data_IF_971358907178
#
_entry.id   IF_971358907178
#
_cell.length_a   1.000
_cell.length_b   1.000
_cell.length_c   1.000
_cell.angle_alpha   90.00
_cell.angle_beta   90.00
_cell.angle_gamma   90.00
#
_symmetry.space_group_name_H-M   'P 1'
#
loop_
_entity.id
_entity.type
_entity.pdbx_description
1 polymer ?
#
# COMPACT_ATOMS: atom_id res chain seq x y z
N UNK A 1 -10.87 -2.06 -23.32
CA UNK A 1 -9.90 -2.48 -22.79
C UNK A 1 -10.11 -3.66 -21.55
N UNK A 2 -10.14 -4.80 -21.47
CA UNK A 2 -10.53 -5.67 -20.57
C UNK A 2 -9.46 -5.37 -19.32
N UNK A 3 -9.62 -4.67 -17.96
CA UNK A 3 -8.84 -4.72 -17.38
C UNK A 3 -8.78 -5.92 -16.27
N UNK A 4 -8.07 -6.89 -16.63
CA UNK A 4 -7.82 -7.80 -15.39
C UNK A 4 -7.26 -7.36 -14.12
N UNK A 5 -7.11 -7.93 -13.28
CA UNK A 5 -6.11 -7.97 -11.84
C UNK A 5 -4.86 -7.14 -11.90
N UNK A 6 -4.31 -7.89 -13.19
CA UNK A 6 -2.87 -7.76 -13.66
C UNK A 6 -2.93 -6.08 -13.95
N UNK A 7 -3.71 -5.40 -14.92
CA UNK A 7 -3.32 -4.12 -14.84
C UNK A 7 -3.57 -3.07 -13.48
N UNK A 8 -4.57 -3.21 -12.89
CA UNK A 8 -4.60 -2.97 -11.64
C UNK A 8 -3.12 -2.78 -10.88
N UNK A 9 -2.73 -4.33 -10.31
CA UNK A 9 -1.43 -4.49 -10.20
C UNK A 9 -0.04 -3.75 -10.83
N UNK A 10 -0.08 -3.85 -12.07
CA UNK A 10 0.98 -2.60 -12.63
C UNK A 10 0.98 -1.43 -12.65
N UNK A 11 -0.67 -0.92 -12.19
CA UNK A 11 -0.56 0.87 -12.00
C UNK A 11 0.02 0.80 -10.36
N UNK A 12 -0.41 -0.13 -9.55
CA UNK A 12 -0.04 0.19 -8.23
C UNK A 12 1.62 -0.20 -8.36
N UNK A 13 2.13 -1.15 -9.29
CA UNK A 13 3.66 -1.23 -9.19
C UNK A 13 4.68 -0.11 -9.22
N UNK A 14 3.87 0.61 -10.36
CA UNK A 14 4.17 1.76 -11.38
C UNK A 14 4.00 2.90 -9.93
N UNK A 15 3.22 3.26 -9.42
CA UNK A 15 2.72 4.25 -8.31
C UNK A 15 3.98 4.25 -6.99
N UNK A 16 4.19 3.09 -6.45
CA UNK A 16 4.76 2.46 -5.83
C UNK A 16 6.75 2.68 -6.37
N UNK A 17 6.96 2.75 -7.72
CA UNK A 17 7.55 2.80 -8.02
C UNK A 17 8.46 4.58 -7.94
N UNK A 18 7.65 5.14 -8.24
CA UNK A 18 7.78 6.27 -8.28
C UNK A 18 7.62 7.32 -7.04
N UNK A 19 6.63 6.62 -6.06
CA UNK A 19 7.02 6.91 -4.60
C UNK A 19 8.16 6.98 -4.40
N UNK A 20 9.02 5.43 -4.13
CA UNK A 20 10.39 5.25 -3.99
C UNK A 20 11.21 5.90 -4.62
N UNK A 21 11.58 6.35 -5.56
CA UNK A 21 11.93 7.31 -6.32
C UNK A 21 12.27 8.72 -5.87
N UNK A 22 11.23 9.64 -5.38
CA UNK A 22 10.30 10.80 -5.04
C UNK A 22 10.65 10.78 -3.12
N UNK A 23 10.87 9.67 -2.63
CA UNK A 23 11.01 9.65 -0.91
C UNK A 23 12.64 9.14 -1.00
N UNK A 24 13.32 9.36 0.50
CA UNK A 24 14.41 9.13 0.86
C UNK A 24 14.74 8.44 2.10
N UNK A 25 15.66 8.24 2.28
CA UNK A 25 16.43 7.83 4.09
C UNK A 25 14.78 6.52 4.39
N UNK A 26 14.41 6.44 5.79
CA UNK A 26 13.58 5.60 6.39
C UNK A 26 11.97 5.58 5.44
N UNK A 27 11.47 6.46 4.93
CA UNK A 27 10.20 5.95 4.27
C UNK A 27 10.74 5.52 2.93
N UNK A 28 11.75 5.68 2.30
CA UNK A 28 12.20 5.17 0.87
C UNK A 28 11.97 3.68 1.48
N UNK A 29 12.97 3.63 2.32
CA UNK A 29 13.27 2.37 2.85
C UNK A 29 12.02 1.19 3.05
N UNK A 30 10.87 1.81 3.55
CA UNK A 30 9.51 1.58 3.88
C UNK A 30 8.79 1.13 2.56
N UNK A 31 8.99 1.94 1.35
CA UNK A 31 8.30 2.13 0.47
C UNK A 31 8.84 0.17 -0.03
N UNK A 32 9.98 0.29 -0.43
CA UNK A 32 11.05 -1.01 -0.77
C UNK A 32 10.55 -2.39 0.04
N UNK A 33 10.66 -2.09 1.48
CA UNK A 33 10.01 -3.39 2.35
C UNK A 33 8.83 -3.99 2.70
N UNK A 34 8.02 -2.77 2.42
CA UNK A 34 6.63 -2.71 2.78
C UNK A 34 6.11 -2.61 1.78
N UNK A 35 6.71 -2.52 0.22
CA UNK A 35 5.74 -2.73 -1.17
C UNK A 35 4.55 -3.80 -1.10
N UNK A 36 5.34 -4.92 -0.28
CA UNK A 36 3.87 -6.47 -0.75
C UNK A 36 2.78 -5.96 0.31
N UNK A 37 2.76 -5.64 1.13
CA UNK A 37 2.05 -4.95 2.08
C UNK A 37 1.53 -3.90 1.76
N UNK A 38 1.68 -2.77 1.79
CA UNK A 38 0.99 -1.61 1.04
C UNK A 38 0.07 -2.10 -0.64
N UNK A 39 0.63 -3.10 -1.09
CA UNK A 39 0.36 -3.65 -2.37
C UNK A 39 -1.22 -4.24 -2.02
N UNK A 40 -0.95 -5.30 -1.07
CA UNK A 40 -2.25 -5.94 -0.40
C UNK A 40 -3.19 -5.35 -0.03
N UNK A 41 -3.02 -4.01 1.08
CA UNK A 41 -3.86 -3.02 1.59
C UNK A 41 -4.96 -2.18 0.37
N UNK A 42 -4.15 -1.74 -0.61
CA UNK A 42 -4.82 -0.93 -1.61
C UNK A 42 -5.70 -1.83 -2.72
N UNK A 43 -5.09 -3.22 -2.64
CA UNK A 43 -6.07 -4.32 -3.88
C UNK A 43 -7.12 -4.75 -2.80
N UNK A 44 -7.12 -4.60 -1.82
CA UNK A 44 -8.37 -5.31 -0.46
C UNK A 44 -9.54 -4.30 -0.98
N UNK A 45 -8.72 -2.77 -0.66
CA UNK A 45 -9.96 -1.87 -0.37
C UNK A 45 -10.23 -1.48 -1.89
N UNK A 46 -10.20 -1.70 -3.11
CA UNK A 46 -10.42 -1.80 -3.69
C UNK A 46 -11.37 -2.88 -4.68
N UNK A 47 -10.90 -4.27 -4.01
CA UNK A 47 -11.48 -4.94 -4.32
C UNK A 47 -13.37 -5.51 -3.26
N UNK A 48 -13.19 -4.52 -2.15
CA UNK A 48 -14.60 -4.36 -1.38
C UNK A 48 -15.17 -3.67 -2.22
N UNK A 49 -15.19 -3.28 -3.13
CA UNK A 49 -16.08 -1.81 -4.18
C UNK A 49 -16.20 -2.94 -4.97
N UNK A 50 -15.85 -3.81 -5.93
CA UNK A 50 -16.17 -4.46 -6.95
C UNK A 50 -17.22 -5.95 -6.35
N UNK A 51 -17.74 -6.14 -7.39
CA UNK A 51 -18.42 -7.64 -7.12
C UNK A 51 -18.16 -8.40 -8.30
N UNK A 52 -18.10 -9.82 -7.41
CA UNK A 52 -16.97 -10.69 -7.97
C UNK A 52 -17.53 -10.71 -9.35
N UNK A 53 -18.44 -10.40 -9.94
CA UNK A 53 -18.77 -10.75 -11.81
C UNK A 53 -18.77 -9.57 -12.56
N UNK A 54 -18.54 -8.08 -12.08
CA UNK A 54 -18.41 -7.61 -12.98
C UNK A 54 -16.91 -7.37 -13.66
N UNK A 55 -16.83 -6.94 -15.04
CA UNK A 55 -15.88 -6.33 -15.83
C UNK A 55 -15.25 -5.60 -15.26
N UNK A 56 -14.08 -5.32 -14.48
CA UNK A 56 -13.39 -3.52 -14.21
C UNK A 56 -13.17 -3.77 -15.26
N UNK A 57 -13.52 -1.97 -15.40
CA UNK A 57 -13.29 -0.98 -15.66
C UNK A 57 -12.20 0.05 -14.51
N UNK A 58 -10.92 0.06 -14.62
CA UNK A 58 -10.49 1.28 -13.97
C UNK A 58 -10.68 2.57 -14.83
N UNK A 59 -12.03 3.10 -14.12
CA UNK A 59 -11.85 4.82 -14.67
C UNK A 59 -10.66 5.60 -14.07
N UNK A 60 -10.11 6.48 -14.82
CA UNK A 60 -9.27 7.30 -14.19
C UNK A 60 -9.45 7.76 -12.71
N UNK A 61 -10.76 8.09 -12.10
CA UNK A 61 -11.30 7.92 -10.59
C UNK A 61 -10.67 6.92 -9.77
N UNK A 62 -10.86 5.48 -10.51
CA UNK A 62 -9.87 4.55 -9.62
C UNK A 62 -8.50 4.54 -9.63
N UNK A 63 -8.17 5.33 -10.96
CA UNK A 63 -6.23 5.31 -10.56
C UNK A 63 -6.36 6.32 -9.23
N UNK A 64 -6.96 7.67 -9.62
CA UNK A 64 -6.32 8.77 -8.67
C UNK A 64 -6.70 8.18 -7.26
N UNK A 65 -8.01 7.26 -6.76
CA UNK A 65 -8.24 6.56 -5.52
C UNK A 65 -6.93 5.83 -5.24
N UNK A 66 -6.29 5.20 -6.44
CA UNK A 66 -5.25 4.24 -5.80
C UNK A 66 -4.04 4.74 -5.65
N UNK A 67 -3.83 6.00 -6.24
CA UNK A 67 -2.64 6.82 -6.04
C UNK A 67 -3.01 7.58 -4.15
N UNK A 68 -4.02 7.85 -4.04
CA UNK A 68 -4.18 8.85 -2.99
C UNK A 68 -3.97 7.90 -1.60
N UNK A 69 -4.59 6.35 -2.16
CA UNK A 69 -4.86 5.68 -0.86
C UNK A 69 -3.52 4.95 -0.68
N UNK A 70 -2.78 4.68 -1.45
CA UNK A 70 -1.24 4.57 -1.55
C UNK A 70 -0.50 5.20 -0.53
N UNK A 71 -0.43 6.85 -1.29
CA UNK A 71 0.19 7.49 -0.59
C UNK A 71 -0.45 8.16 1.06
N UNK A 72 -1.42 7.64 1.83
CA UNK A 72 -2.20 7.66 2.57
C UNK A 72 -1.79 6.26 3.95
N UNK A 73 -2.02 5.45 3.16
CA UNK A 73 -0.84 3.88 3.77
C UNK A 73 0.48 4.46 4.24
N UNK A 74 1.21 4.75 2.89
CA UNK A 74 2.67 5.01 2.86
C UNK A 74 3.12 6.76 4.80
N UNK A 75 2.07 6.92 4.79
CA UNK A 75 2.58 7.98 5.32
C UNK A 75 1.77 7.76 7.15
N UNK A 76 0.29 6.63 6.89
CA UNK A 76 0.41 6.11 8.23
C UNK A 76 1.52 5.39 8.46
N UNK A 77 1.52 4.31 7.63
CA UNK A 77 2.53 3.54 7.71
C UNK A 77 4.03 3.96 8.41
N UNK A 78 4.10 4.88 7.99
CA UNK A 78 5.62 5.63 8.44
C UNK A 78 5.51 6.26 9.86
N UNK A 79 4.33 7.17 10.16
CA UNK A 79 4.08 7.52 11.21
C UNK A 79 3.92 6.24 12.62
N UNK A 80 2.88 5.54 12.22
CA UNK A 80 2.97 4.46 12.91
C UNK A 80 4.15 3.75 13.27
N UNK A 81 5.13 3.28 12.50
CA UNK A 81 6.20 3.06 12.45
C UNK A 81 7.69 3.69 12.87
N UNK A 82 7.75 4.83 13.41
CA UNK A 82 8.46 5.75 14.07
C UNK A 82 8.11 6.18 14.88
N UNK A 83 6.63 6.03 15.21
CA UNK A 83 6.27 6.10 16.86
C UNK A 83 6.07 4.65 17.94
N UNK A 84 5.79 3.99 17.47
CA UNK A 84 6.23 2.56 17.53
C UNK A 84 7.44 1.95 17.83
N UNK A 85 7.97 2.55 16.55
CA UNK A 85 9.80 1.14 16.16
C UNK A 85 10.17 2.68 15.64
N UNK A 86 10.87 3.45 16.94
CA UNK A 86 11.85 4.45 16.38
C UNK A 86 13.10 4.24 15.46
N UNK A 87 13.57 3.13 15.81
CA UNK A 87 14.98 2.72 15.58
C UNK A 87 14.57 0.91 14.60
N UNK A 88 13.56 0.98 14.65
CA UNK A 88 13.31 0.28 13.26
C UNK A 88 14.06 0.35 12.11
N UNK A 89 14.54 -1.34 12.01
CA UNK A 89 15.57 -1.83 10.97
C UNK A 89 14.28 -2.33 9.74
N UNK A 90 13.81 -1.47 8.97
CA UNK A 90 12.88 -2.06 7.71
C UNK A 90 12.57 -2.82 7.07
N UNK A 91 13.72 -3.80 6.62
CA UNK A 91 13.85 -5.02 6.52
C UNK A 91 13.33 -6.16 7.63
N UNK A 92 13.91 -5.96 8.68
CA UNK A 92 13.50 -6.73 9.97
C UNK A 92 12.15 -6.34 10.61
N UNK A 93 11.56 -5.41 10.31
CA UNK A 93 10.16 -5.18 10.42
C UNK A 93 9.79 -5.98 9.87
N UNK A 94 9.56 -6.18 8.26
CA UNK A 94 8.79 -6.58 7.59
C UNK A 94 8.71 -7.80 7.10
N UNK A 95 9.92 -8.17 7.62
CA UNK A 95 10.04 -9.81 8.05
C UNK A 95 9.34 -10.62 8.90
N UNK A 96 8.59 -9.91 10.41
CA UNK A 96 8.14 -9.90 11.40
C UNK A 96 6.69 -10.15 11.10
N UNK A 97 6.18 -11.25 11.55
CA UNK A 97 4.85 -11.54 10.48
C UNK A 97 3.82 -10.52 12.26
N UNK A 98 3.91 -10.87 13.30
CA UNK A 98 3.50 -10.05 13.98
C UNK A 98 3.37 -8.69 14.40
N UNK A 99 4.35 -7.99 13.78
CA UNK A 99 4.69 -6.81 13.49
C UNK A 99 3.77 -5.92 12.06
N UNK A 100 4.12 -6.66 11.33
CA UNK A 100 3.36 -6.80 10.16
C UNK A 100 1.90 -6.80 10.35
N UNK A 101 1.23 -7.91 11.20
CA UNK A 101 -0.25 -8.23 11.63
C UNK A 101 -0.46 -6.60 12.64
N UNK A 102 0.09 -6.03 13.72
CA UNK A 102 -0.03 -4.98 14.14
C UNK A 102 -0.54 -3.95 13.28
N UNK A 103 0.55 -3.42 12.49
CA UNK A 103 0.54 -2.31 11.42
C UNK A 103 -0.49 -2.83 10.44
N UNK A 104 -1.03 -3.80 9.64
CA UNK A 104 -1.91 -4.01 9.25
C UNK A 104 -3.28 -3.56 10.54
N UNK A 105 -3.32 -4.08 11.14
CA UNK A 105 -4.62 -3.73 12.18
C UNK A 105 -4.32 -2.38 12.50
N UNK A 106 -3.86 -1.62 12.93
CA UNK A 106 -3.94 -0.01 12.65
C UNK A 106 -4.59 0.96 11.66
N UNK A 107 -3.90 -0.03 10.48
CA UNK A 107 -4.14 0.83 8.96
C UNK A 107 -5.78 0.40 8.96
N UNK A 108 -6.23 -0.57 9.09
CA UNK A 108 -7.37 -1.23 8.82
C UNK A 108 -8.42 -0.11 9.89
N UNK A 109 -8.14 0.49 11.13
CA UNK A 109 -8.62 1.34 12.48
C UNK A 109 -8.84 2.73 11.18
N UNK A 110 -7.95 3.37 10.73
CA UNK A 110 -7.63 4.55 10.47
C UNK A 110 -8.22 4.65 8.81
N UNK A 111 -7.76 3.92 8.10
CA UNK A 111 -8.58 4.11 6.53
C UNK A 111 -9.25 2.96 5.55
N UNK A 112 -9.96 2.16 5.97
CA UNK A 112 -10.12 1.00 5.58
C UNK A 112 -11.55 0.72 6.35
#
# INVERSE_FOLDING_TARGET
MIINAVSSFRLLENNLKENEKNNTGKKKNLIVHGSRVLSAITLLKLVKRINKNEKIIISDIDKQEIEDTLKSLIDLSFQYINNKYPNAYLARFFSNREKIKELISYLKINLI
#
